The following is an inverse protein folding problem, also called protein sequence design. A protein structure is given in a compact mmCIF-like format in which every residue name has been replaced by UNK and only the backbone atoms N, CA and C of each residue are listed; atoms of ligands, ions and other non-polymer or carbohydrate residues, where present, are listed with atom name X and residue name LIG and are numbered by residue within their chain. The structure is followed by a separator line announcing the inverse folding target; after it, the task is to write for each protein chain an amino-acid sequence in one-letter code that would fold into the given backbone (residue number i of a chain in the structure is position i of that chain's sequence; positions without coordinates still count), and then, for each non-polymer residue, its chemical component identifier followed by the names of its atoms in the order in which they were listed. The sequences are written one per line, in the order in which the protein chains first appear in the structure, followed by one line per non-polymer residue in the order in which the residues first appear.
data_IF_543125750792
#
_entry.id   IF_543125750792
#
_cell.length_a   1.000
_cell.length_b   1.000
_cell.length_c   1.000
_cell.angle_alpha   90.00
_cell.angle_beta   90.00
_cell.angle_gamma   90.00
#
_symmetry.space_group_name_H-M   'P 1'
#
loop_
_entity.id
_entity.type
_entity.pdbx_description
1 polymer ?
#
# COMPACT_ATOMS: atom_id res chain seq x y z
N UNK A 1 8.06 34.39 7.39
CA UNK A 1 9.30 33.39 6.94
C UNK A 1 8.93 32.04 7.55
N UNK A 2 8.49 30.99 6.23
CA UNK A 2 7.97 29.81 6.03
C UNK A 2 9.29 29.25 7.09
N UNK A 3 9.42 28.63 7.94
CA UNK A 3 10.07 27.33 8.22
C UNK A 3 9.98 26.19 7.71
N UNK A 4 11.08 25.70 7.01
CA UNK A 4 11.13 24.46 6.51
C UNK A 4 10.48 23.51 7.31
N UNK A 5 9.12 22.44 7.14
CA UNK A 5 8.65 21.70 8.24
C UNK A 5 9.42 20.23 7.97
N UNK A 6 11.05 20.40 7.85
CA UNK A 6 11.58 19.39 7.49
C UNK A 6 12.15 19.36 9.51
N UNK A 7 11.90 18.08 10.12
CA UNK A 7 12.58 16.94 11.09
C UNK A 7 13.97 16.43 10.63
N UNK A 8 14.98 16.84 10.80
CA UNK A 8 16.14 16.44 10.78
C UNK A 8 16.49 15.82 11.73
N UNK A 9 17.09 13.99 11.48
CA UNK A 9 17.58 13.74 13.06
C UNK A 9 18.66 13.53 13.03
N UNK A 10 19.20 13.94 14.14
CA UNK A 10 20.01 14.60 14.41
C UNK A 10 20.84 13.00 15.24
N UNK A 11 21.98 12.43 14.47
CA UNK A 11 22.72 11.29 14.70
C UNK A 11 23.44 11.22 16.58
N UNK A 12 23.72 12.02 16.81
CA UNK A 12 24.34 12.33 18.51
C UNK A 12 22.81 12.14 19.66
N UNK A 13 21.98 12.09 18.96
CA UNK A 13 20.73 11.73 19.54
C UNK A 13 20.19 10.34 19.40
N UNK A 14 20.40 9.64 18.57
CA UNK A 14 20.20 8.23 17.94
C UNK A 14 20.31 7.13 19.21
N UNK A 15 19.25 6.43 19.73
CA UNK A 15 19.77 5.34 20.31
C UNK A 15 19.66 4.67 19.62
N UNK A 16 21.02 3.84 19.76
CA UNK A 16 21.24 2.36 19.30
C UNK A 16 20.52 1.33 20.48
N UNK A 17 19.87 0.22 20.13
CA UNK A 17 19.08 -0.24 20.68
C UNK A 17 19.93 -1.48 20.92
N UNK A 18 19.94 -2.61 21.98
CA UNK A 18 20.67 -3.40 22.18
C UNK A 18 20.54 -4.72 20.80
N UNK A 19 19.79 -4.72 19.84
CA UNK A 19 19.31 -5.11 18.86
C UNK A 19 20.63 -4.54 17.67
N UNK A 20 21.16 -3.29 18.25
CA UNK A 20 21.61 -2.85 16.59
C UNK A 20 21.29 -2.24 16.04
N UNK A 21 19.49 -1.84 16.59
CA UNK A 21 18.63 -1.23 15.53
C UNK A 21 18.47 0.52 16.03
N UNK A 22 18.08 1.50 15.04
CA UNK A 22 17.86 2.86 15.64
C UNK A 22 16.49 2.78 15.34
N UNK A 23 15.78 3.58 16.30
CA UNK A 23 14.32 3.84 16.51
C UNK A 23 14.08 5.33 17.05
N UNK A 24 13.58 5.71 16.18
CA UNK A 24 13.47 7.48 16.43
C UNK A 24 11.73 7.63 16.18
N UNK A 25 11.34 7.76 17.18
CA UNK A 25 9.77 8.60 17.06
C UNK A 25 9.59 9.94 17.47
N UNK A 26 8.88 10.63 16.65
CA UNK A 26 8.53 12.06 16.36
C UNK A 26 6.71 12.19 16.42
N UNK A 27 6.26 13.13 16.94
CA UNK A 27 5.19 13.71 16.21
C UNK A 27 5.33 14.85 15.50
N UNK A 28 4.08 14.21 14.40
CA UNK A 28 3.91 15.56 13.07
C UNK A 28 3.25 16.60 13.57
N UNK A 29 3.28 17.64 13.34
CA UNK A 29 2.86 19.18 13.80
C UNK A 29 1.82 19.77 12.38
N UNK A 30 2.29 19.10 11.40
CA UNK A 30 1.83 19.62 10.16
C UNK A 30 1.74 18.67 8.96
N UNK A 31 0.35 17.98 8.27
CA UNK A 31 -0.30 17.35 7.44
C UNK A 31 1.16 16.99 6.20
N UNK A 32 2.13 17.59 6.23
CA UNK A 32 3.53 17.60 4.95
C UNK A 32 4.08 17.56 5.60
N UNK A 33 4.45 18.05 6.93
CA UNK A 33 5.96 17.65 7.42
C UNK A 33 6.99 16.32 6.94
N UNK A 34 8.01 16.81 6.51
CA UNK A 34 9.21 15.81 6.04
C UNK A 34 9.92 15.39 7.29
N UNK A 35 10.86 13.86 6.88
CA UNK A 35 11.47 13.92 7.40
C UNK A 35 13.01 13.78 6.85
N UNK A 36 14.01 13.75 7.23
CA UNK A 36 15.45 13.97 6.55
C UNK A 36 16.28 13.44 7.47
N UNK A 37 16.78 11.95 6.77
CA UNK A 37 17.88 11.51 7.37
C UNK A 37 19.28 12.28 6.58
N UNK A 38 19.86 13.27 7.12
CA UNK A 38 20.98 14.03 7.20
C UNK A 38 22.01 13.11 7.30
N UNK A 39 23.40 12.78 6.71
CA UNK A 39 24.69 12.41 6.81
C UNK A 39 25.76 13.85 6.40
N UNK A 40 26.70 13.71 7.67
CA UNK A 40 27.48 14.61 7.11
C UNK A 40 28.78 13.50 6.01
N UNK A 41 28.21 12.73 5.05
CA UNK A 41 29.06 11.75 4.98
C UNK A 41 30.46 11.41 5.10
N UNK A 42 31.10 11.49 6.41
CA UNK A 42 31.92 11.08 7.24
C UNK A 42 31.87 9.67 7.51
N UNK A 43 32.91 8.50 6.76
CA UNK A 43 32.53 7.20 6.97
C UNK A 43 31.59 6.67 5.42
N UNK A 44 30.93 5.55 5.63
CA UNK A 44 29.85 4.63 5.14
C UNK A 44 28.36 4.31 5.79
N UNK A 45 27.64 4.91 6.01
CA UNK A 45 26.12 4.86 6.64
C UNK A 45 25.59 4.00 5.68
N UNK A 46 25.18 2.58 5.88
CA UNK A 46 24.26 2.12 5.07
C UNK A 46 22.76 1.52 5.71
N UNK A 47 22.14 1.93 4.73
CA UNK A 47 20.33 1.83 5.67
C UNK A 47 20.03 0.39 4.58
N UNK A 48 20.03 -0.91 5.12
CA UNK A 48 19.39 -1.92 4.52
C UNK A 48 18.25 -2.28 4.57
N UNK A 49 17.36 -1.39 5.70
CA UNK A 49 16.03 -1.60 5.82
C UNK A 49 15.48 -0.21 7.03
N UNK A 50 14.36 0.63 6.01
CA UNK A 50 13.55 1.66 6.56
C UNK A 50 12.14 1.08 6.78
N UNK A 51 11.77 1.58 7.64
CA UNK A 51 10.37 1.18 8.40
C UNK A 51 10.05 2.73 8.76
N UNK A 52 8.95 2.75 8.46
CA UNK A 52 7.76 4.43 9.25
C UNK A 52 6.67 3.78 9.28
N UNK A 53 6.03 3.63 10.83
CA UNK A 53 4.82 2.86 11.40
C UNK A 53 4.49 4.33 12.09
N UNK A 54 3.05 4.22 12.09
CA UNK A 54 2.33 5.24 13.35
C UNK A 54 1.81 4.40 14.34
N UNK A 55 2.68 4.81 15.48
CA UNK A 55 2.59 4.32 16.96
C UNK A 55 3.90 4.66 17.65
N UNK A 56 3.93 4.94 19.14
CA UNK A 56 4.84 4.95 20.13
C UNK A 56 5.47 3.81 20.17
N UNK A 57 5.49 3.00 19.57
CA UNK A 57 5.92 1.70 19.67
C UNK A 57 7.20 0.85 18.50
N UNK A 58 8.43 1.19 18.60
CA UNK A 58 8.92 0.72 17.54
C UNK A 58 8.94 -0.79 17.68
N UNK A 59 8.10 -1.60 16.21
CA UNK A 59 7.90 -2.78 15.78
C UNK A 59 9.30 -3.76 15.38
N UNK A 60 9.48 -4.92 15.04
CA UNK A 60 9.99 -5.66 14.43
C UNK A 60 10.37 -5.49 12.95
N UNK A 61 11.10 -5.25 11.93
CA UNK A 61 11.10 -5.01 11.19
C UNK A 61 9.58 -6.53 10.38
N UNK A 62 9.21 -6.02 9.64
CA UNK A 62 8.49 -6.97 8.71
C UNK A 62 8.70 -6.51 7.27
N UNK A 63 8.85 -7.46 5.82
CA UNK A 63 9.12 -7.38 4.66
C UNK A 63 7.60 -7.07 4.36
N UNK A 64 7.78 -5.84 3.24
CA UNK A 64 6.61 -6.19 2.48
C UNK A 64 6.52 -7.40 1.56
N UNK A 65 5.51 -7.76 2.10
CA UNK A 65 5.11 -9.05 1.65
C UNK A 65 4.35 -8.48 0.31
N UNK A 66 5.31 -8.85 -1.03
CA UNK A 66 4.42 -8.60 -2.86
C UNK A 66 3.72 -9.49 -2.26
N UNK A 67 2.27 -9.14 -2.02
CA UNK A 67 1.63 -10.28 -2.86
C UNK A 67 1.23 -9.94 -4.50
N UNK A 68 1.91 -10.65 -4.97
CA UNK A 68 1.88 -10.69 -6.39
C UNK A 68 0.25 -11.38 -6.40
N UNK A 69 -0.63 -10.04 -7.10
CA UNK A 69 -2.00 -10.32 -6.91
C UNK A 69 -1.99 -11.60 -8.55
N UNK A 70 -2.71 -12.76 -8.05
CA UNK A 70 -2.53 -13.80 -8.91
C UNK A 70 -3.21 -13.59 -10.21
N UNK A 71 -3.11 -12.63 -10.64
CA UNK A 71 -3.39 -11.76 -11.85
C UNK A 71 -4.88 -11.83 -11.95
N UNK A 72 -5.38 -12.00 -11.26
CA UNK A 72 -7.40 -12.12 -11.18
C UNK A 72 -7.49 -10.64 -10.67
N UNK A 73 -8.49 -9.77 -11.56
CA UNK A 73 -8.67 -8.80 -10.97
C UNK A 73 -9.61 -9.31 -10.06
N UNK A 74 -9.63 -8.25 -8.71
CA UNK A 74 -9.98 -8.32 -7.61
C UNK A 74 -11.59 -7.12 -7.41
N UNK A 75 -12.17 -6.92 -6.82
CA UNK A 75 -13.04 -5.90 -6.75
C UNK A 75 -14.30 -5.80 -7.76
N UNK A 76 -14.44 -4.40 -7.63
CA UNK A 76 -14.90 -4.20 -9.38
C UNK A 76 -14.36 -4.51 -10.66
N UNK A 77 -13.37 -5.16 -10.78
CA UNK A 77 -13.01 -5.52 -12.11
C UNK A 77 -12.93 -7.22 -12.19
N UNK A 78 -12.98 -7.56 -11.21
CA UNK A 78 -13.30 -9.04 -11.55
C UNK A 78 -14.96 -8.90 -11.64
N UNK A 79 -15.71 -8.47 -11.08
CA UNK A 79 -17.22 -8.26 -11.49
C UNK A 79 -17.35 -7.59 -13.27
N UNK A 80 -16.65 -7.13 -13.88
CA UNK A 80 -16.78 -6.54 -14.99
C UNK A 80 -15.83 -7.80 -15.83
N UNK A 81 -15.31 -8.48 -15.59
CA UNK A 81 -14.54 -9.41 -15.88
C UNK A 81 -15.63 -10.71 -16.30
N UNK A 82 -16.39 -11.09 -15.30
CA UNK A 82 -17.08 -12.09 -15.39
C UNK A 82 -18.21 -11.94 -16.22
N UNK A 83 -18.98 -10.35 -15.98
CA UNK A 83 -19.99 -9.92 -17.06
C UNK A 83 -19.63 -10.48 -18.29
N UNK A 84 -18.46 -9.43 -18.72
CA UNK A 84 -17.69 -9.24 -19.80
C UNK A 84 -17.66 -11.39 -20.54
N UNK A 85 -17.67 -12.47 -19.65
CA UNK A 85 -17.33 -13.59 -20.08
C UNK A 85 -18.79 -14.25 -20.18
N UNK A 86 -20.07 -13.43 -19.53
CA UNK A 86 -21.01 -14.07 -19.30
C UNK A 86 -21.66 -13.14 -20.54
N UNK A 87 -21.57 -12.47 -21.57
CA UNK A 87 -21.83 -11.65 -22.61
C UNK A 87 -21.19 -12.41 -23.69
N UNK A 88 -20.01 -12.78 -23.52
CA UNK A 88 -19.59 -13.68 -24.90
C UNK A 88 -19.49 -14.76 -24.82
N UNK A 89 -20.13 -15.85 -23.95
CA UNK A 89 -20.68 -17.53 -23.47
C UNK A 89 -22.19 -17.18 -24.32
N UNK A 90 -22.47 -17.37 -25.07
CA UNK A 90 -23.91 -17.20 -25.58
C UNK A 90 -24.29 -19.31 -25.20
N UNK A 91 -23.60 -19.84 -25.37
CA UNK A 91 -24.30 -21.31 -24.94
C UNK A 91 -24.51 -21.72 -23.37
N UNK A 92 -23.57 -21.49 -22.50
CA UNK A 92 -24.15 -21.45 -21.72
C UNK A 92 -23.67 -20.75 -20.10
N UNK A 93 -23.88 -19.63 -20.90
CA UNK A 93 -24.23 -17.87 -20.03
C UNK A 93 -25.56 -18.01 -19.42
N UNK A 94 -25.87 -18.21 -18.12
CA UNK A 94 -26.67 -17.56 -17.00
C UNK A 94 -27.81 -15.99 -17.65
N UNK A 95 -26.29 -15.32 -17.91
CA UNK A 95 -27.22 -13.77 -18.41
C UNK A 95 -27.59 -14.20 -19.50
N UNK A 96 -27.59 -14.99 -20.59
CA UNK A 96 -28.32 -14.66 -21.78
C UNK A 96 -29.31 -15.57 -21.42
N UNK A 97 -29.51 -17.23 -20.67
CA UNK A 97 -30.72 -17.59 -20.49
C UNK A 97 -31.44 -16.46 -19.93
N UNK A 98 -31.45 -15.79 -19.14
CA UNK A 98 -32.70 -14.25 -18.34
C UNK A 98 -32.59 -13.86 -19.36
N UNK A 99 -31.70 -13.23 -20.11
CA UNK A 99 -31.89 -12.24 -21.32
C UNK A 99 -33.17 -12.82 -22.32
N UNK A 100 -32.84 -14.00 -22.52
CA UNK A 100 -33.91 -14.94 -23.67
C UNK A 100 -35.09 -15.53 -23.36
N UNK A 101 -35.30 -15.37 -21.63
CA UNK A 101 -36.52 -15.67 -21.12
C UNK A 101 -37.22 -14.12 -21.28
N UNK A 102 -36.79 -13.03 -20.99
CA UNK A 102 -37.08 -11.79 -20.41
C UNK A 102 -37.99 -11.36 -21.95
N UNK A 103 -37.08 -11.60 -22.92
CA UNK A 103 -37.67 -11.04 -24.30
C UNK A 103 -38.39 -12.03 -24.89
N UNK A 104 -38.77 -13.29 -24.46
CA UNK A 104 -39.82 -14.04 -25.05
C UNK A 104 -41.17 -14.06 -23.99
N UNK A 105 -41.12 -13.51 -23.09
CA UNK A 105 -42.33 -12.82 -21.95
C UNK A 105 -42.61 -11.43 -22.13
N UNK A 106 -41.42 -10.74 -23.04
CA UNK A 106 -42.35 -9.55 -23.94
C UNK A 106 -43.06 -9.61 -25.10
N UNK A 107 -42.45 -10.79 -25.66
CA UNK A 107 -43.41 -10.93 -27.19
C UNK A 107 -44.61 -11.95 -26.73
N UNK A 108 -45.35 -11.78 -25.84
CA UNK A 108 -46.67 -12.15 -25.72
C UNK A 108 -47.76 -11.35 -25.87
#
# INVERSE_FOLDING_TARGET
MSRDPTITLDESNLVIGKDGRVHYTFTADDDNQKVRLASNCLGTAHFNQLMIERGDKATSYVAPVVVEGTGNPTGLFKDLKEISLELTDTENSNLWSKIKLTNRGMLQ
#
